data_IF_138459475908
#
_entry.id   IF_138459475908
#
_cell.length_a   1.000
_cell.length_b   1.000
_cell.length_c   1.000
_cell.angle_alpha   90.00
_cell.angle_beta   90.00
_cell.angle_gamma   90.00
#
_symmetry.space_group_name_H-M   'P 1'
#
loop_
_entity.id
_entity.type
_entity.pdbx_description
1 polymer ?
#
# COMPACT_ATOMS: atom_id res chain seq x y z
N UNK A 1 26.32 -8.96 19.90
CA UNK A 1 25.11 -8.90 19.19
C UNK A 1 24.17 -7.62 18.89
N UNK A 2 24.23 -7.02 18.52
CA UNK A 2 24.03 -5.40 18.06
C UNK A 2 22.82 -5.79 16.98
N UNK A 3 21.30 -5.63 17.64
CA UNK A 3 20.42 -6.26 17.46
C UNK A 3 20.02 -4.78 16.65
N UNK A 4 19.85 -5.45 15.49
CA UNK A 4 19.32 -4.30 13.91
C UNK A 4 18.46 -3.52 14.44
N UNK A 5 19.19 -2.08 14.35
CA UNK A 5 18.10 -0.99 14.91
C UNK A 5 17.31 -0.62 13.97
N UNK A 6 15.81 -1.66 14.16
CA UNK A 6 14.68 -1.62 13.52
C UNK A 6 14.42 0.08 13.74
N UNK A 7 14.33 0.60 12.33
CA UNK A 7 13.26 1.63 12.19
C UNK A 7 12.01 1.70 12.71
N UNK A 8 11.86 2.60 14.08
CA UNK A 8 10.40 2.48 14.98
C UNK A 8 9.41 3.02 13.84
N UNK A 9 8.36 1.91 13.67
CA UNK A 9 7.39 2.57 12.61
C UNK A 9 6.78 3.96 12.91
N UNK A 10 6.47 4.31 11.80
CA UNK A 10 5.68 5.74 11.66
C UNK A 10 4.09 5.36 11.83
N UNK A 11 3.53 6.43 12.36
CA UNK A 11 2.38 6.80 12.31
C UNK A 11 1.75 6.51 11.38
N UNK A 12 1.89 7.30 10.32
CA UNK A 12 1.19 7.30 9.07
C UNK A 12 1.50 5.43 8.46
N UNK A 13 2.58 4.93 8.56
CA UNK A 13 2.60 3.08 7.98
C UNK A 13 2.06 2.58 9.24
N UNK A 14 1.86 2.63 10.15
CA UNK A 14 0.76 1.71 11.34
C UNK A 14 -0.94 2.05 10.54
N UNK A 15 -1.16 3.15 10.71
CA UNK A 15 -2.45 2.95 9.89
C UNK A 15 -2.83 3.08 8.98
N UNK A 16 -2.14 3.42 8.15
CA UNK A 16 -1.66 2.64 6.30
C UNK A 16 -2.18 1.11 6.45
N UNK A 17 -1.11 0.24 7.26
CA UNK A 17 -1.32 -1.17 7.07
C UNK A 17 -3.01 -1.11 8.44
N UNK A 18 -3.17 -1.02 9.22
CA UNK A 18 -4.67 -1.06 9.79
C UNK A 18 -5.30 -1.14 8.73
N UNK A 19 -5.39 -0.18 8.15
CA UNK A 19 -6.96 0.24 7.25
C UNK A 19 -7.06 -0.93 6.15
N UNK A 20 -5.42 -1.19 5.48
CA UNK A 20 -5.20 -1.95 4.52
C UNK A 20 -5.88 -3.48 4.65
N UNK A 21 -5.92 -3.75 5.82
CA UNK A 21 -6.15 -5.23 6.62
C UNK A 21 -7.61 -5.12 6.56
N UNK A 22 -8.59 -4.45 6.42
CA UNK A 22 -9.85 -4.67 6.76
C UNK A 22 -10.79 -4.51 5.06
N UNK A 23 -11.63 -5.26 5.39
CA UNK A 23 -12.42 -5.19 4.09
C UNK A 23 -14.21 -4.99 4.53
N UNK A 24 -14.41 -3.94 4.51
CA UNK A 24 -13.87 -2.60 3.40
C UNK A 24 -12.42 -2.18 4.22
N UNK A 25 -11.84 -1.20 3.34
CA UNK A 25 -10.95 -0.31 4.31
C UNK A 25 -10.98 0.44 4.90
N UNK A 26 -11.49 0.41 5.72
CA UNK A 26 -12.54 1.33 6.94
C UNK A 26 -12.54 1.03 8.01
N UNK A 27 -11.75 2.25 9.10
CA UNK A 27 -12.05 1.67 10.49
C UNK A 27 -12.86 3.10 11.80
N UNK A 28 -12.81 3.18 12.41
CA UNK A 28 -13.27 4.07 13.55
C UNK A 28 -11.90 4.82 13.91
N UNK A 29 -11.88 5.87 14.13
CA UNK A 29 -10.34 6.65 14.54
C UNK A 29 -10.42 6.34 15.90
N UNK A 30 -11.24 5.64 16.54
CA UNK A 30 -11.06 5.33 18.26
C UNK A 30 -10.22 3.84 17.96
N UNK A 31 -10.24 3.08 17.67
CA UNK A 31 -9.45 1.86 16.91
C UNK A 31 -8.44 1.87 16.43
N UNK A 32 -8.47 2.95 15.39
CA UNK A 32 -6.76 3.78 14.91
C UNK A 32 -5.79 4.16 15.87
N UNK A 33 -6.56 5.09 16.68
CA UNK A 33 -6.19 5.50 17.95
C UNK A 33 -5.09 4.34 18.76
N UNK A 34 -6.13 3.29 19.24
CA UNK A 34 -6.03 2.45 20.25
C UNK A 34 -4.60 1.60 19.40
N UNK A 35 -4.98 1.25 18.28
CA UNK A 35 -3.87 0.61 17.78
C UNK A 35 -2.74 0.83 17.24
N UNK A 36 -2.65 2.18 16.89
CA UNK A 36 -1.71 3.30 16.84
C UNK A 36 -0.60 3.22 18.47
N UNK A 37 -1.44 2.82 19.37
CA UNK A 37 -0.86 3.29 20.44
C UNK A 37 -0.30 1.79 21.02
N UNK A 38 -0.51 0.89 20.62
CA UNK A 38 0.31 -0.40 20.29
C UNK A 38 1.69 -0.19 19.89
N UNK A 39 2.10 0.38 19.40
CA UNK A 39 3.16 0.87 19.01
C UNK A 39 3.95 2.16 19.56
N UNK A 40 3.46 2.82 20.36
CA UNK A 40 4.57 3.73 21.14
C UNK A 40 3.47 4.83 20.62
N UNK A 41 2.42 5.03 19.48
CA UNK A 41 1.93 6.21 18.87
C UNK A 41 1.62 6.65 19.66
N UNK A 42 1.41 8.02 19.91
CA UNK A 42 0.44 9.19 20.96
C UNK A 42 -0.62 9.00 19.78
N UNK A 43 -1.90 8.80 20.48
CA UNK A 43 -3.19 9.55 20.09
C UNK A 43 -3.48 10.63 19.47
N UNK A 44 -2.83 12.00 19.99
CA UNK A 44 -2.43 12.92 19.44
C UNK A 44 -1.37 13.17 18.29
N UNK A 45 -0.83 12.44 17.68
CA UNK A 45 0.37 11.63 16.83
C UNK A 45 -0.57 11.14 15.71
N UNK A 46 -1.27 9.84 16.16
CA UNK A 46 -2.42 9.47 15.34
C UNK A 46 -3.37 10.58 14.40
N UNK A 47 -3.91 10.93 15.08
CA UNK A 47 -4.63 11.67 14.38
C UNK A 47 -4.15 12.99 13.87
N UNK A 48 -3.23 13.69 14.26
CA UNK A 48 -2.45 14.74 13.02
C UNK A 48 -2.08 13.70 11.98
N UNK A 49 -1.22 12.39 12.13
CA UNK A 49 -1.15 11.50 11.08
C UNK A 49 -2.50 11.36 10.17
N UNK A 50 -3.60 10.64 10.37
CA UNK A 50 -4.73 11.11 9.82
C UNK A 50 -4.99 11.97 9.15
N UNK A 51 -5.36 13.01 9.69
CA UNK A 51 -5.27 14.80 8.85
C UNK A 51 -4.86 14.43 7.82
N UNK A 52 -3.36 14.56 8.07
CA UNK A 52 -2.28 14.42 7.08
C UNK A 52 -2.50 13.57 5.57
N UNK A 53 -2.67 12.74 6.38
CA UNK A 53 -3.40 11.38 5.22
C UNK A 53 -4.23 11.71 4.48
N UNK A 54 -5.07 12.46 5.11
CA UNK A 54 -6.54 13.06 4.38
C UNK A 54 -5.96 13.99 3.39
N UNK A 55 -5.56 14.98 3.83
CA UNK A 55 -4.77 16.04 3.15
C UNK A 55 -3.97 15.55 1.65
N UNK A 56 -3.51 14.42 1.88
CA UNK A 56 -2.42 14.01 1.12
C UNK A 56 -3.03 13.18 -0.41
N UNK A 57 -4.47 13.13 0.03
CA UNK A 57 -5.54 11.93 -0.61
C UNK A 57 -5.63 10.45 -0.56
N UNK A 58 -4.81 10.21 0.08
CA UNK A 58 -4.57 9.04 1.10
C UNK A 58 -5.75 8.39 2.04
N UNK A 59 -6.34 8.78 2.43
CA UNK A 59 -7.55 8.53 2.98
C UNK A 59 -8.09 9.50 3.23
N UNK A 60 -9.70 9.44 3.42
CA UNK A 60 -11.17 9.99 3.45
C UNK A 60 -11.66 9.92 4.42
N UNK A 61 -12.39 10.77 5.12
CA UNK A 61 -13.18 10.56 6.58
C UNK A 61 -14.63 11.03 6.10
N UNK A 62 -15.39 10.45 6.67
CA UNK A 62 -16.88 10.81 6.76
C UNK A 62 -17.16 11.94 7.90
N UNK A 63 -16.28 12.63 8.22
CA UNK A 63 -16.74 13.51 9.53
C UNK A 63 -17.32 13.01 10.75
N UNK A 64 -17.80 11.69 10.99
CA UNK A 64 -18.29 11.04 12.04
C UNK A 64 -17.47 10.41 12.66
N UNK A 65 -16.05 10.57 12.64
CA UNK A 65 -14.91 9.64 13.02
C UNK A 65 -14.26 8.26 12.20
N UNK A 66 -14.76 8.36 11.33
CA UNK A 66 -14.88 7.28 10.44
C UNK A 66 -13.41 7.19 9.15
N UNK A 67 -12.45 6.80 9.76
CA UNK A 67 -11.62 6.81 8.15
C UNK A 67 -11.48 5.88 7.05
N UNK A 68 -11.63 6.03 5.95
CA UNK A 68 -11.02 5.08 4.66
C UNK A 68 -10.11 4.88 3.96
N UNK A 69 -9.60 3.92 3.71
CA UNK A 69 -8.42 4.22 2.92
C UNK A 69 -8.33 4.49 1.16
N UNK A 70 -7.90 5.56 0.77
CA UNK A 70 -7.85 6.12 -0.78
C UNK A 70 -6.88 6.23 -1.13
N UNK A 71 -7.24 7.03 -2.92
CA UNK A 71 -6.20 7.21 -3.24
C UNK A 71 -4.91 5.74 -4.22
N UNK A 72 -3.76 6.65 -4.04
CA UNK A 72 -2.66 5.45 -4.42
C UNK A 72 -2.66 4.43 -3.82
N UNK A 73 -3.10 4.68 -2.26
CA UNK A 73 -2.52 3.67 -1.73
C UNK A 73 -4.16 2.24 -1.70
N UNK A 74 -5.21 2.72 -2.10
CA UNK A 74 -6.20 1.55 -1.66
C UNK A 74 -5.94 1.21 -3.74
N UNK A 75 -4.81 1.63 -4.51
CA UNK A 75 -4.89 0.94 -5.97
C UNK A 75 -3.87 -0.03 -5.72
N UNK A 76 -3.10 0.08 -4.35
CA UNK A 76 -2.12 -0.67 -4.06
C UNK A 76 -2.48 -1.77 -2.83
N UNK A 77 -3.65 -1.85 -2.60
CA UNK A 77 -3.89 -2.57 -1.81
C UNK A 77 -4.32 -4.02 -2.41
N UNK A 78 -5.12 -4.25 -3.54
CA UNK A 78 -5.75 -5.10 -4.39
C UNK A 78 -4.20 -6.22 -4.45
N UNK A 79 -3.32 -5.07 -5.11
CA UNK A 79 -1.65 -6.07 -5.58
C UNK A 79 -1.19 -6.50 -4.07
N UNK A 80 -1.54 -6.03 -3.16
CA UNK A 80 -0.87 -6.45 -1.62
C UNK A 80 -1.44 -7.60 -1.47
N UNK A 81 -2.90 -7.77 -1.41
CA UNK A 81 -3.52 -8.80 -1.01
C UNK A 81 -3.52 -9.93 -1.72
N UNK A 82 -3.42 -9.68 -3.71
CA UNK A 82 -3.22 -10.57 -4.18
C UNK A 82 -1.48 -11.42 -4.26
N UNK A 83 -0.66 -10.73 -3.97
CA UNK A 83 0.46 -11.16 -3.50
C UNK A 83 0.27 -11.58 -2.35
N UNK A 84 -0.42 -11.44 -1.25
CA UNK A 84 -0.49 -12.62 -0.01
C UNK A 84 -1.22 -13.84 -0.03
N UNK A 85 -2.34 -13.55 -1.25
CA UNK A 85 -2.92 -15.34 -1.33
C UNK A 85 -2.00 -16.15 -1.89
N UNK A 86 -0.57 -15.57 -2.12
CA UNK A 86 0.35 -16.52 -3.11
C UNK A 86 -0.23 -17.86 -3.78
N UNK A 87 -1.27 -17.61 -4.32
CA UNK A 87 -2.22 -18.52 -5.27
C UNK A 87 -0.84 -18.79 -6.78
N UNK A 88 0.19 -19.64 -6.50
CA UNK A 88 0.81 -20.30 -7.56
C UNK A 88 0.21 -21.62 -7.45
N UNK A 89 -0.11 -21.69 -9.39
CA UNK A 89 -0.38 -23.14 -9.31
C UNK A 89 0.87 -23.52 -9.70
N UNK A 90 0.60 -25.25 -10.02
CA UNK A 90 2.18 -26.02 -10.04
C UNK A 90 2.62 -25.58 -11.65
N UNK A 91 3.96 -25.65 -11.56
CA UNK A 91 4.67 -24.76 -12.84
C UNK A 91 4.48 -25.70 -13.21
N UNK A 92 3.83 -25.31 -15.09
CA UNK A 92 4.03 -26.11 -16.20
C UNK A 92 5.44 -26.32 -17.37
N UNK A 93 6.11 -25.89 -16.61
CA UNK A 93 7.96 -25.81 -17.68
C UNK A 93 7.76 -24.67 -18.45
N UNK A 94 6.66 -23.86 -18.54
CA UNK A 94 6.39 -22.99 -19.72
C UNK A 94 6.83 -21.37 -19.11
N UNK A 95 7.27 -20.54 -19.95
CA UNK A 95 7.77 -19.11 -19.99
C UNK A 95 7.21 -18.09 -21.03
N UNK A 96 6.68 -17.50 -20.23
CA UNK A 96 6.03 -16.18 -21.06
C UNK A 96 7.27 -15.13 -21.34
N UNK A 97 7.63 -14.77 -22.77
CA UNK A 97 8.34 -13.97 -23.51
C UNK A 97 7.39 -13.24 -23.75
N UNK A 98 7.68 -11.39 -23.96
CA UNK A 98 7.12 -10.50 -24.83
C UNK A 98 7.89 -9.46 -24.95
N UNK A 99 8.37 -9.49 -26.65
CA UNK A 99 9.17 -8.87 -27.51
C UNK A 99 8.66 -7.75 -27.48
N UNK A 100 9.56 -6.25 -27.39
CA UNK A 100 8.46 -5.18 -27.67
C UNK A 100 9.43 -4.56 -29.18
N UNK A 101 8.51 -4.25 -30.05
CA UNK A 101 9.33 -4.28 -31.23
C UNK A 101 8.97 -2.85 -31.42
N UNK A 102 8.60 -1.84 -31.06
CA UNK A 102 8.54 -0.39 -31.26
C UNK A 102 9.88 0.60 -30.72
N UNK A 103 10.26 1.09 -31.80
CA UNK A 103 11.82 1.93 -31.75
C UNK A 103 11.07 3.40 -31.51
N UNK A 104 12.21 4.13 -30.51
CA UNK A 104 12.00 5.83 -30.51
C UNK A 104 11.23 5.98 -29.57
N UNK A 105 11.23 5.60 -28.35
CA UNK A 105 9.94 6.44 -27.23
C UNK A 105 10.40 6.84 -26.20
N UNK A 106 9.39 8.00 -25.91
CA UNK A 106 9.76 8.79 -24.77
C UNK A 106 9.96 8.20 -23.73
N UNK A 107 10.35 9.29 -22.44
CA UNK A 107 11.02 8.45 -21.40
C UNK A 107 9.60 8.08 -20.44
N UNK A 108 8.97 8.67 -20.57
CA UNK A 108 7.14 8.75 -19.92
C UNK A 108 6.54 7.54 -20.39
N UNK A 109 6.97 7.05 -22.00
CA UNK A 109 6.29 5.80 -22.16
C UNK A 109 7.18 4.33 -21.76
N UNK A 110 8.31 4.72 -21.64
CA UNK A 110 9.11 3.24 -21.09
C UNK A 110 9.33 3.37 -19.66
N UNK A 111 8.62 4.43 -19.09
CA UNK A 111 8.35 4.09 -17.53
C UNK A 111 7.04 3.89 -17.31
N UNK A 112 5.88 3.75 -18.22
CA UNK A 112 4.54 2.98 -18.17
C UNK A 112 4.31 1.98 -18.28
N UNK A 113 5.40 1.36 -19.77
CA UNK A 113 5.87 0.18 -20.28
C UNK A 113 6.69 -0.56 -18.74
N UNK A 114 7.64 -0.29 -18.47
CA UNK A 114 8.14 -1.20 -16.93
C UNK A 114 6.66 -0.64 -15.99
N UNK A 115 6.46 -0.20 -15.67
CA UNK A 115 5.12 -0.02 -14.58
C UNK A 115 3.85 -0.93 -14.71
N UNK A 116 3.39 -1.29 -16.29
CA UNK A 116 2.70 -1.97 -16.60
C UNK A 116 3.58 -3.54 -16.81
N UNK A 117 4.60 -4.14 -17.08
CA UNK A 117 5.21 -4.97 -16.99
C UNK A 117 5.58 -5.69 -15.63
N UNK A 118 5.81 -4.70 -14.59
CA UNK A 118 5.65 -4.75 -12.97
C UNK A 118 4.43 -5.35 -12.46
N UNK A 119 3.28 -4.72 -13.16
CA UNK A 119 1.97 -5.31 -12.71
C UNK A 119 1.25 -6.61 -13.39
N UNK A 120 1.98 -7.21 -14.49
CA UNK A 120 1.50 -8.52 -15.06
C UNK A 120 2.78 -9.59 -14.20
N UNK A 121 3.31 -9.06 -13.53
CA UNK A 121 4.64 -9.72 -12.69
C UNK A 121 5.62 -10.53 -14.13
N UNK A 122 6.17 -9.39 -15.25
CA UNK A 122 7.11 -9.99 -15.59
C UNK A 122 8.22 -8.42 -15.82
N UNK A 123 9.08 -8.86 -16.21
CA UNK A 123 10.51 -8.17 -15.86
C UNK A 123 11.33 -7.51 -17.23
N UNK A 124 11.66 -6.54 -17.64
CA UNK A 124 12.16 -5.84 -18.88
C UNK A 124 13.76 -6.09 -19.22
#
# INVERSE_FOLDING_TARGET
MDQERKRPFTARSVLASALLGEDPPELPVAHLVELAGLFGISGNRARVALSRMVAAGEATTDGAGRYRLAGHLLGRQARQLESRTGAAAPWDGRWVFVVVRAVGRSAEMRAARRARLAQARLAE
#
